data_IF_362030314200
#
_entry.id   IF_362030314200
#
_cell.length_a   1.000
_cell.length_b   1.000
_cell.length_c   1.000
_cell.angle_alpha   90.00
_cell.angle_beta   90.00
_cell.angle_gamma   90.00
#
_symmetry.space_group_name_H-M   'P 1'
#
loop_
_entity.id
_entity.type
_entity.pdbx_description
1 polymer ?
#
# COMPACT_ATOMS: atom_id res chain seq x y z
N UNK A 1 -9.79 23.90 -7.27
CA UNK A 1 -10.78 23.98 -6.58
C UNK A 1 -11.58 23.46 -6.55
N UNK A 2 -12.24 23.51 -7.50
CA UNK A 2 -12.86 23.69 -7.11
C UNK A 2 -13.50 23.10 -6.96
N UNK A 3 -13.97 23.08 -7.04
CA UNK A 3 -14.40 23.67 -6.47
C UNK A 3 -15.03 23.32 -6.51
N UNK A 4 -15.96 23.04 -6.28
CA UNK A 4 -16.22 24.19 -5.66
C UNK A 4 -16.49 24.75 -6.79
N UNK A 5 -17.43 24.76 -6.56
CA UNK A 5 -17.03 25.65 -7.27
C UNK A 5 -16.23 27.10 -6.48
N UNK A 6 -15.44 27.14 -6.51
CA UNK A 6 -15.03 27.97 -6.64
C UNK A 6 -14.83 28.37 -7.37
N UNK A 7 -15.84 29.96 -7.29
CA UNK A 7 -15.94 31.08 -8.67
C UNK A 7 -15.88 30.01 -10.18
N UNK A 8 -16.69 29.18 -10.37
CA UNK A 8 -16.97 28.58 -11.48
C UNK A 8 -15.95 27.66 -12.02
N UNK A 9 -14.79 26.87 -11.03
CA UNK A 9 -14.12 26.38 -11.75
C UNK A 9 -14.28 24.77 -10.94
N UNK A 10 -14.09 23.74 -12.38
CA UNK A 10 -14.32 22.70 -12.09
C UNK A 10 -13.11 22.05 -12.51
N UNK A 11 -13.00 21.32 -11.47
CA UNK A 11 -11.88 20.20 -10.71
C UNK A 11 -12.88 18.89 -10.86
N UNK A 12 -11.55 18.17 -11.17
CA UNK A 12 -11.51 16.39 -11.57
C UNK A 12 -11.71 15.91 -10.41
N UNK A 13 -12.00 15.06 -10.35
CA UNK A 13 -12.05 14.35 -9.02
C UNK A 13 -10.63 13.91 -8.42
N UNK A 14 -9.71 13.71 -8.98
CA UNK A 14 -7.95 13.68 -9.00
C UNK A 14 -7.83 15.03 -7.99
N UNK A 15 -8.13 16.25 -8.52
CA UNK A 15 -7.81 17.44 -7.87
C UNK A 15 -8.33 17.42 -6.59
N UNK A 16 -9.66 17.10 -6.02
CA UNK A 16 -10.46 17.24 -4.99
C UNK A 16 -9.48 16.09 -4.00
N UNK A 17 -9.21 15.07 -4.27
CA UNK A 17 -9.19 14.08 -3.46
C UNK A 17 -7.48 14.90 -3.29
N UNK A 18 -6.49 15.10 -4.07
CA UNK A 18 -5.27 16.01 -3.61
C UNK A 18 -5.45 16.79 -2.66
N UNK A 19 -6.40 17.97 -2.93
CA UNK A 19 -6.90 18.83 -1.89
C UNK A 19 -6.96 18.18 -0.48
N UNK A 20 -8.27 17.07 -0.43
CA UNK A 20 -8.75 16.34 0.46
C UNK A 20 -7.58 15.85 1.59
N UNK A 21 -6.49 15.43 0.48
CA UNK A 21 -5.56 14.67 1.32
C UNK A 21 -4.45 16.03 2.15
N UNK A 22 -4.24 17.09 1.46
CA UNK A 22 -3.41 18.68 2.08
C UNK A 22 -3.90 18.95 2.99
N UNK A 23 -5.56 18.59 3.43
CA UNK A 23 -6.23 19.41 4.70
C UNK A 23 -6.40 18.74 5.55
N UNK A 24 -6.72 17.25 5.58
CA UNK A 24 -7.30 16.46 6.73
C UNK A 24 -5.93 15.56 6.70
N UNK A 25 -5.01 14.91 5.81
CA UNK A 25 -3.32 14.73 6.63
C UNK A 25 -2.85 15.41 5.79
N UNK A 26 -1.44 16.02 6.60
CA UNK A 26 -0.73 16.42 5.72
C UNK A 26 0.57 15.47 5.46
N UNK A 27 0.42 14.43 5.95
CA UNK A 27 1.91 13.25 5.30
C UNK A 27 1.37 12.37 4.29
N UNK A 28 2.23 12.03 3.83
CA UNK A 28 2.01 11.06 2.73
C UNK A 28 1.82 9.84 2.78
N UNK A 29 1.10 8.52 2.49
CA UNK A 29 0.59 7.54 2.76
C UNK A 29 1.23 6.38 1.79
N UNK A 30 1.61 5.26 2.87
CA UNK A 30 2.32 4.21 1.54
C UNK A 30 1.44 2.57 2.03
N UNK A 31 0.89 2.19 1.34
CA UNK A 31 0.42 0.49 1.34
C UNK A 31 0.98 -0.45 0.85
N UNK A 32 1.42 -1.21 2.34
CA UNK A 32 2.46 -2.12 1.93
C UNK A 32 2.19 -3.69 1.65
N UNK A 33 2.42 -4.54 0.79
CA UNK A 33 2.22 -6.12 1.16
C UNK A 33 2.91 -6.80 2.00
N UNK A 34 2.14 -7.87 2.71
CA UNK A 34 2.64 -8.71 3.54
C UNK A 34 3.53 -9.66 3.28
N UNK A 35 2.55 -10.29 2.16
CA UNK A 35 3.56 -11.98 1.93
C UNK A 35 4.33 -11.73 0.69
N UNK A 36 5.78 -11.35 0.88
CA UNK A 36 7.00 -11.16 -0.17
C UNK A 36 7.43 -9.85 0.19
N UNK A 37 6.66 -9.22 0.94
CA UNK A 37 7.40 -7.57 1.15
C UNK A 37 8.32 -7.67 2.69
N UNK A 38 6.69 -7.52 3.31
CA UNK A 38 6.97 -7.48 4.75
C UNK A 38 7.64 -8.88 5.41
N UNK A 39 6.63 -10.24 4.63
CA UNK A 39 7.28 -11.58 5.38
C UNK A 39 8.14 -11.63 3.86
N UNK A 40 8.89 -12.94 4.61
CA UNK A 40 9.45 -13.96 3.40
C UNK A 40 8.02 -14.68 2.91
N UNK A 41 8.32 -15.30 1.66
CA UNK A 41 7.42 -15.78 0.99
C UNK A 41 7.77 -16.94 -0.15
N UNK A 42 7.67 -17.98 0.39
CA UNK A 42 7.90 -19.12 -0.73
C UNK A 42 6.27 -20.05 -1.15
N UNK A 43 5.01 -19.20 -0.85
CA UNK A 43 3.77 -20.26 -0.95
C UNK A 43 3.04 -20.10 0.25
N UNK A 44 1.86 -20.12 0.24
CA UNK A 44 0.85 -20.06 0.64
C UNK A 44 0.58 -21.68 1.47
N UNK A 45 1.03 -21.84 2.72
CA UNK A 45 1.32 -22.66 3.44
C UNK A 45 -0.12 -23.10 4.42
N UNK A 46 -0.93 -21.99 4.64
CA UNK A 46 -2.00 -22.37 5.62
C UNK A 46 -2.29 -21.03 5.99
N UNK A 47 -3.60 -20.94 7.09
CA UNK A 47 -4.10 -19.89 8.32
C UNK A 47 -2.49 -19.81 8.93
N UNK A 48 -2.11 -19.03 9.71
CA UNK A 48 -1.55 -18.77 10.67
C UNK A 48 -0.15 -19.36 10.44
N UNK A 49 0.68 -19.59 8.72
CA UNK A 49 1.79 -19.98 8.80
C UNK A 49 2.51 -18.74 8.02
N UNK A 50 3.02 -17.82 8.60
CA UNK A 50 3.60 -16.91 8.12
C UNK A 50 5.17 -16.65 8.10
N UNK A 51 5.90 -16.19 7.44
CA UNK A 51 7.13 -15.88 7.04
C UNK A 51 7.99 -14.99 8.03
N UNK A 52 9.26 -15.50 7.91
CA UNK A 52 10.19 -14.37 9.01
C UNK A 52 10.03 -13.16 8.33
N UNK A 53 10.00 -12.24 9.46
CA UNK A 53 9.85 -10.77 8.76
C UNK A 53 11.56 -10.28 8.09
N UNK A 54 11.50 -9.49 7.39
CA UNK A 54 12.34 -9.17 6.41
C UNK A 54 12.49 -7.69 7.09
N UNK A 55 14.05 -7.73 7.29
CA UNK A 55 14.69 -6.75 8.68
C UNK A 55 14.65 -5.60 7.78
N UNK A 56 15.03 -5.49 6.14
CA UNK A 56 15.22 -4.38 5.90
C UNK A 56 13.72 -3.83 5.50
N UNK A 57 12.81 -4.49 4.94
CA UNK A 57 11.60 -3.40 5.01
C UNK A 57 11.40 -2.96 6.65
N UNK A 58 11.76 -3.59 7.71
CA UNK A 58 10.61 -3.47 8.82
C UNK A 58 11.81 -2.50 8.80
N UNK A 59 13.08 -2.20 8.48
CA UNK A 59 13.72 -0.77 8.76
C UNK A 59 13.57 0.27 8.10
N UNK A 60 12.90 -0.05 6.66
CA UNK A 60 12.35 0.98 5.68
C UNK A 60 11.15 1.65 6.39
N UNK A 61 10.49 0.60 6.61
CA UNK A 61 9.06 1.19 7.21
C UNK A 61 9.49 2.69 8.67
N UNK A 62 9.89 1.55 9.11
CA UNK A 62 10.67 3.05 10.70
C UNK A 62 10.94 4.37 10.21
N UNK A 63 12.28 4.34 9.47
CA UNK A 63 12.34 5.53 8.27
C UNK A 63 11.23 6.38 8.26
N UNK A 64 10.97 5.68 7.23
CA UNK A 64 9.36 6.16 6.79
C UNK A 64 8.51 6.83 7.72
N UNK A 65 7.93 6.07 9.08
CA UNK A 65 7.60 6.34 9.97
C UNK A 65 7.95 7.73 10.63
N UNK A 66 9.20 7.47 10.66
CA UNK A 66 10.28 8.91 11.06
C UNK A 66 9.99 10.40 10.29
N UNK A 67 9.65 9.97 8.92
CA UNK A 67 9.68 11.05 8.31
C UNK A 67 8.01 11.55 7.81
N UNK A 68 7.15 10.80 8.78
CA UNK A 68 5.70 11.34 9.11
C UNK A 68 4.64 10.28 8.08
N UNK A 69 5.25 9.54 7.15
CA UNK A 69 4.67 8.87 6.80
C UNK A 69 3.07 7.67 7.56
N UNK A 70 2.14 7.71 6.96
CA UNK A 70 1.18 6.83 6.97
C UNK A 70 1.50 5.64 6.40
N UNK A 71 1.03 4.36 7.50
CA UNK A 71 1.57 3.24 6.62
C UNK A 71 0.39 2.39 7.11
N UNK A 72 -0.06 2.05 5.75
CA UNK A 72 -1.39 0.55 5.82
C UNK A 72 -0.79 -0.46 5.47
N UNK A 73 -0.91 -1.46 5.95
CA UNK A 73 -0.76 -2.75 5.74
C UNK A 73 -1.82 -3.02 4.34
N UNK A 74 -1.53 -3.94 3.66
CA UNK A 74 -2.43 -4.59 2.15
C UNK A 74 -2.31 -6.06 2.18
N UNK A 75 -3.39 -6.49 2.86
CA UNK A 75 -2.51 -8.14 2.36
C UNK A 75 -4.29 -9.38 2.10
N UNK A 76 -4.23 -10.10 2.13
CA UNK A 76 -5.36 -11.00 1.66
C UNK A 76 -5.71 -11.60 2.89
N UNK A 77 -4.80 -11.89 4.29
CA UNK A 77 -4.77 -12.42 5.26
C UNK A 77 -5.55 -11.96 6.49
N UNK A 78 -5.67 -12.54 7.51
CA UNK A 78 -6.93 -12.00 8.30
C UNK A 78 -6.10 -11.13 9.10
N UNK A 79 -6.93 -10.18 9.43
CA UNK A 79 -6.58 -8.42 10.10
C UNK A 79 -6.05 -8.83 11.64
N UNK A 80 -6.42 -10.15 12.13
CA UNK A 80 -5.87 -9.91 13.97
C UNK A 80 -4.54 -11.03 13.88
N UNK A 81 -4.42 -12.01 12.51
CA UNK A 81 -2.99 -12.16 12.41
C UNK A 81 -1.97 -11.33 12.12
N UNK A 82 -2.14 -10.55 11.17
CA UNK A 82 -1.64 -9.89 10.91
C UNK A 82 -1.25 -8.79 11.79
N UNK A 83 -2.10 -8.56 12.78
CA UNK A 83 -1.71 -6.97 13.82
C UNK A 83 -0.90 -8.02 14.69
N UNK A 84 -1.58 -8.94 15.23
CA UNK A 84 -0.23 -9.63 16.16
C UNK A 84 1.07 -9.67 15.84
N UNK A 85 0.97 -10.51 14.33
CA UNK A 85 2.70 -10.34 14.01
C UNK A 85 3.26 -9.37 13.94
N UNK A 86 2.52 -8.37 13.08
CA UNK A 86 3.28 -6.72 13.25
C UNK A 86 4.03 -6.19 14.70
N UNK A 87 3.10 -6.71 15.40
CA UNK A 87 3.49 -6.31 17.07
C UNK A 87 4.09 -7.02 17.19
N UNK A 88 4.22 -8.27 17.37
CA UNK A 88 5.11 -8.78 17.96
C UNK A 88 6.57 -8.58 16.89
N UNK A 89 6.87 -8.45 15.81
CA UNK A 89 8.18 -7.88 15.48
C UNK A 89 8.67 -6.51 15.44
N UNK A 90 7.82 -5.91 15.89
CA UNK A 90 8.16 -4.19 16.15
C UNK A 90 8.16 -3.72 14.53
N UNK A 91 6.89 -3.88 13.91
CA UNK A 91 7.01 -3.21 12.66
C UNK A 91 5.82 -2.26 12.69
N UNK A 92 6.36 -1.28 12.17
CA UNK A 92 5.35 0.00 12.27
C UNK A 92 4.06 0.08 11.31
N UNK A 93 2.83 -0.07 11.65
CA UNK A 93 1.79 0.07 11.21
C UNK A 93 0.90 0.83 11.33
N UNK A 94 0.02 1.60 11.01
CA UNK A 94 -1.40 2.66 11.49
C UNK A 94 -2.63 1.42 10.94
N UNK A 95 -3.23 1.27 10.06
CA UNK A 95 -3.76 0.61 9.85
C UNK A 95 -4.06 -1.03 8.79
N UNK A 96 -4.96 -1.92 8.69
CA UNK A 96 -4.88 -2.91 7.58
C UNK A 96 -6.28 -2.95 6.53
N UNK A 97 -5.74 -2.77 5.33
CA UNK A 97 -6.78 -2.99 4.61
C UNK A 97 -7.95 -1.78 4.88
N UNK A 98 -7.13 -1.18 4.98
CA UNK A 98 -8.09 0.57 5.03
C UNK A 98 -7.38 1.45 5.42
N UNK A 99 -7.71 2.97 4.99
CA UNK A 99 -7.54 4.51 5.20
C UNK A 99 -8.70 5.27 5.80
N UNK A 100 -8.73 4.50 7.41
CA UNK A 100 -10.02 5.48 7.78
C UNK A 100 -10.10 6.98 7.69
N UNK A 101 -8.58 7.98 6.77
CA UNK A 101 -8.89 9.52 6.26
C UNK A 101 -9.39 9.27 5.41
N UNK A 102 -9.99 8.20 4.65
CA UNK A 102 -10.91 8.34 3.59
C UNK A 102 -12.28 7.54 3.54
N UNK A 103 -13.07 8.19 3.11
CA UNK A 103 -14.72 7.40 3.25
C UNK A 103 -14.96 6.73 1.59
N UNK A 104 -14.78 5.59 1.45
CA UNK A 104 -14.64 5.59 0.17
C UNK A 104 -15.58 4.05 0.20
N UNK A 105 -16.41 3.10 -1.31
CA UNK A 105 -16.74 2.66 -1.10
C UNK A 105 -16.63 1.08 -1.63
N UNK A 106 -15.34 1.11 -2.03
CA UNK A 106 -14.22 0.13 -2.46
C UNK A 106 -13.41 -0.26 -1.57
N UNK A 107 -12.79 -1.64 -1.82
CA UNK A 107 -11.77 -2.28 -0.67
C UNK A 107 -10.88 -1.65 -0.07
N UNK A 108 -9.83 -1.22 -1.64
CA UNK A 108 -8.53 -0.95 -2.13
C UNK A 108 -8.44 0.96 -0.71
N UNK A 109 -7.64 0.59 0.06
CA UNK A 109 -7.60 1.45 0.98
C UNK A 109 -6.64 2.86 0.03
N UNK A 110 -7.22 4.17 0.51
CA UNK A 110 -6.20 5.32 -0.41
C UNK A 110 -4.90 5.07 -0.35
N UNK A 111 -4.21 5.43 -0.75
CA UNK A 111 -2.55 5.76 -0.37
C UNK A 111 -1.93 6.22 -1.77
N UNK A 112 -0.76 6.99 -1.28
CA UNK A 112 0.05 7.81 -2.35
C UNK A 112 0.43 6.89 -3.42
N UNK A 113 1.11 5.77 -2.92
CA UNK A 113 1.51 4.13 -3.35
C UNK A 113 0.88 3.23 -2.74
N UNK A 114 2.13 1.98 -3.60
CA UNK A 114 1.38 0.50 -3.35
C UNK A 114 2.72 -0.18 -3.26
N UNK A 115 3.00 -0.28 -2.07
CA UNK A 115 4.80 -1.28 -2.28
C UNK A 115 4.11 -3.16 -2.50
N UNK A 116 4.40 -3.42 -3.34
CA UNK A 116 4.06 -4.99 -3.61
C UNK A 116 5.11 -5.58 -4.53
N UNK A 117 5.29 -6.89 -4.47
CA UNK A 117 6.50 -7.70 -4.99
C UNK A 117 5.18 -8.38 -6.44
N UNK A 118 4.10 -8.18 -6.46
CA UNK A 118 3.11 -8.74 -7.43
C UNK A 118 2.38 -7.87 -8.17
N UNK A 119 3.06 -6.42 -8.74
CA UNK A 119 2.49 -5.50 -9.28
C UNK A 119 3.51 -5.11 -10.42
N UNK A 120 2.95 -4.91 -11.39
CA UNK A 120 3.19 -4.07 -12.49
C UNK A 120 2.77 -2.27 -12.20
N UNK A 121 3.80 -1.64 -12.66
CA UNK A 121 3.26 -0.05 -12.75
C UNK A 121 2.73 0.47 -14.24
N UNK A 122 1.48 0.81 -14.11
CA UNK A 122 1.17 1.48 -15.51
C UNK A 122 2.55 2.21 -15.80
N UNK A 123 2.94 2.20 -16.98
CA UNK A 123 3.54 3.07 -17.77
C UNK A 123 3.47 3.72 -18.70
N UNK A 124 2.05 4.28 -18.90
CA UNK A 124 1.03 4.96 -19.96
C UNK A 124 1.40 4.65 -21.02
N UNK A 125 1.85 2.85 -21.43
CA UNK A 125 1.87 3.08 -22.86
C UNK A 125 1.67 0.68 -22.55
N UNK A 126 0.18 0.57 -22.46
CA UNK A 126 -0.28 -0.91 -23.00
C UNK A 126 0.52 -1.98 -23.27
N UNK A 127 0.68 -1.27 -24.29
CA UNK A 127 1.53 -1.69 -25.46
C UNK A 127 3.07 -2.39 -24.90
N UNK A 128 3.73 -1.57 -24.16
CA UNK A 128 4.79 -1.84 -23.76
C UNK A 128 5.04 -2.78 -22.18
N UNK A 129 3.57 -2.50 -21.29
CA UNK A 129 3.24 -3.28 -20.30
C UNK A 129 2.85 -4.48 -20.76
N UNK A 130 2.56 -5.13 -21.92
CA UNK A 130 2.19 -6.82 -22.24
C UNK A 130 3.16 -7.39 -21.80
N UNK A 131 4.45 -6.67 -22.35
CA UNK A 131 5.79 -7.50 -22.37
C UNK A 131 5.97 -7.53 -21.10
N UNK A 132 6.16 -6.62 -20.02
CA UNK A 132 6.37 -6.74 -18.92
C UNK A 132 5.53 -7.97 -17.76
N UNK A 133 4.03 -7.39 -18.64
CA UNK A 133 3.17 -8.66 -17.28
C UNK A 133 3.06 -9.89 -18.21
N UNK A 134 4.07 -10.00 -19.47
CA UNK A 134 4.10 -12.01 -19.80
C UNK A 134 5.53 -12.12 -19.18
N UNK A 135 6.45 -11.58 -18.87
CA UNK A 135 7.35 -11.87 -19.07
C UNK A 135 7.50 -11.76 -17.00
N UNK A 136 6.86 -11.86 -16.00
CA UNK A 136 6.52 -10.99 -14.73
C UNK A 136 7.40 -12.06 -14.22
N UNK A 137 8.06 -12.02 -13.25
CA UNK A 137 8.41 -12.69 -12.11
C UNK A 137 9.05 -11.73 -11.11
N UNK A 138 8.29 -12.22 -9.49
CA UNK A 138 8.80 -11.57 -8.50
C UNK A 138 10.42 -11.57 -8.06
N UNK A 139 10.35 -10.56 -7.09
CA UNK A 139 11.97 -10.69 -7.27
C UNK A 139 12.74 -11.72 -6.99
N UNK A 140 11.83 -13.04 -6.06
CA UNK A 140 12.43 -14.29 -5.48
C UNK A 140 12.67 -14.93 -6.26
N UNK A 141 11.83 -14.42 -7.62
CA UNK A 141 11.98 -15.66 -8.68
C UNK A 141 10.49 -16.27 -8.66
N UNK A 142 9.63 -16.44 -7.95
CA UNK A 142 8.06 -16.93 -7.95
C UNK A 142 7.28 -16.20 -8.82
N UNK A 143 6.64 -17.28 -9.29
CA UNK A 143 5.61 -16.84 -10.01
C UNK A 143 4.10 -16.55 -9.59
#
# INVERSE_FOLDING_TARGET
>A
MDLLKLGGITTNKKSWEDMAHKLNNSRRTIAVDFDGVIAEYDGYKGPGILGDPRQDVREALRELRSEGWKIIIHTTRGELEIADYLKRHTIPFDEINQNSDYKTAGPKPVADLYWDDRAVSYSGNARKDLGTIRSFRTWSGRE
#
